data_IF_768285343678
#
_entry.id   IF_768285343678
#
_cell.length_a   1.000
_cell.length_b   1.000
_cell.length_c   1.000
_cell.angle_alpha   90.00
_cell.angle_beta   90.00
_cell.angle_gamma   90.00
#
_symmetry.space_group_name_H-M   'P 1'
#
loop_
_entity.id
_entity.type
_entity.pdbx_description
1 polymer ?
#
# COMPACT_ATOMS: atom_id res chain seq x y z
N UNK A 1 -9.58 -8.30 -1.33
CA UNK A 1 -9.07 -9.12 -2.85
C UNK A 1 -8.76 -10.37 -2.80
N UNK A 2 -8.33 -10.95 -3.97
CA UNK A 2 -7.97 -12.12 -4.54
C UNK A 2 -6.16 -12.47 -4.33
N UNK A 3 -5.48 -12.61 -2.56
CA UNK A 3 -4.25 -12.52 -2.86
C UNK A 3 -3.72 -14.34 -2.93
N UNK A 4 -2.95 -14.83 -3.85
CA UNK A 4 -1.49 -15.51 -3.70
C UNK A 4 -0.98 -15.08 -2.37
N UNK A 5 -1.04 -16.19 -1.47
CA UNK A 5 -0.50 -15.56 -0.02
C UNK A 5 0.76 -17.22 -0.39
N UNK A 6 2.09 -16.51 0.62
CA UNK A 6 2.78 -17.54 0.75
C UNK A 6 3.51 -17.71 2.04
N UNK A 7 3.78 -18.26 2.58
CA UNK A 7 4.69 -18.17 4.33
C UNK A 7 5.98 -18.92 4.27
N UNK A 8 6.70 -18.49 4.57
CA UNK A 8 8.31 -18.79 4.95
C UNK A 8 8.64 -18.20 6.58
N UNK A 9 8.70 -19.35 7.32
CA UNK A 9 9.18 -18.70 8.72
C UNK A 9 7.95 -17.99 9.32
N UNK A 10 8.18 -16.86 9.75
CA UNK A 10 7.54 -15.74 10.32
C UNK A 10 7.16 -14.49 9.15
N UNK A 11 7.48 -14.64 8.10
CA UNK A 11 7.21 -14.16 6.80
C UNK A 11 5.88 -13.98 6.55
N UNK A 12 4.81 -13.37 6.02
CA UNK A 12 3.57 -13.98 5.36
C UNK A 12 3.75 -12.90 4.08
N UNK A 13 4.17 -13.24 2.90
CA UNK A 13 3.83 -12.70 1.38
C UNK A 13 2.39 -12.69 1.11
N UNK A 14 2.08 -11.81 0.64
CA UNK A 14 0.52 -11.34 0.23
C UNK A 14 0.57 -10.83 -1.43
N UNK A 15 0.18 -11.06 -2.65
CA UNK A 15 0.54 -10.63 -3.73
C UNK A 15 -0.68 -10.85 -4.43
N UNK A 16 -1.17 -9.89 -5.10
CA UNK A 16 -2.56 -10.03 -5.87
C UNK A 16 -2.00 -10.59 -7.01
N UNK A 17 -3.05 -11.28 -7.76
CA UNK A 17 -2.68 -12.11 -9.27
C UNK A 17 -2.55 -11.36 -10.05
N UNK A 18 -2.57 -10.31 -10.32
CA UNK A 18 -2.11 -9.30 -11.49
C UNK A 18 -1.32 -8.71 -11.36
N UNK A 19 -0.33 -9.18 -9.91
CA UNK A 19 1.07 -8.40 -10.06
C UNK A 19 2.34 -10.15 -10.12
N UNK A 20 3.44 -10.10 -11.04
CA UNK A 20 3.96 -10.58 -11.03
C UNK A 20 5.25 -10.83 -10.56
N UNK A 21 5.52 -9.97 -9.89
CA UNK A 21 6.98 -9.35 -9.89
C UNK A 21 7.06 -9.64 -8.30
N UNK A 22 6.88 -8.98 -7.46
CA UNK A 22 6.77 -8.44 -6.29
C UNK A 22 5.51 -8.77 -4.97
N UNK A 23 5.68 -9.16 -4.26
CA UNK A 23 4.59 -9.17 -3.22
C UNK A 23 3.83 -7.45 -2.97
N UNK A 24 2.66 -7.28 -2.97
CA UNK A 24 2.06 -5.83 -2.45
C UNK A 24 2.18 -5.68 -0.95
N UNK A 25 2.37 -6.51 -0.43
CA UNK A 25 2.38 -6.44 1.24
C UNK A 25 3.17 -7.92 1.97
N UNK A 26 3.96 -7.58 3.20
CA UNK A 26 4.63 -8.62 3.44
C UNK A 26 4.71 -8.23 4.83
N UNK A 27 4.36 -9.39 5.71
CA UNK A 27 3.72 -9.16 7.60
C UNK A 27 5.05 -10.01 8.12
N UNK A 28 5.62 -9.76 9.16
CA UNK A 28 6.93 -10.11 9.76
C UNK A 28 6.04 -10.37 10.71
N UNK A 29 5.97 -11.99 11.84
CA UNK A 29 5.76 -11.76 13.36
C UNK A 29 7.02 -11.66 13.60
N UNK A 30 7.08 -10.46 14.93
CA UNK A 30 8.58 -10.20 15.72
C UNK A 30 8.58 -11.13 16.90
N UNK A 31 9.10 -11.41 17.65
CA UNK A 31 9.98 -11.99 18.80
C UNK A 31 8.54 -11.99 20.11
N UNK A 32 8.26 -10.53 20.25
CA UNK A 32 7.18 -10.45 20.93
C UNK A 32 5.54 -10.27 20.60
N UNK A 33 5.54 -11.16 19.48
CA UNK A 33 3.69 -10.94 18.59
C UNK A 33 3.67 -10.40 17.93
N UNK A 34 4.42 -8.85 17.91
CA UNK A 34 4.09 -7.89 17.09
C UNK A 34 4.16 -7.86 16.00
N UNK A 35 3.33 -7.40 15.05
CA UNK A 35 3.41 -7.74 13.34
C UNK A 35 4.21 -6.04 12.68
N UNK A 36 5.23 -6.39 11.99
CA UNK A 36 5.81 -5.74 11.35
C UNK A 36 5.41 -5.70 9.54
N UNK A 37 4.39 -4.43 9.36
CA UNK A 37 3.80 -4.67 7.82
C UNK A 37 4.43 -3.52 7.04
N UNK A 38 4.81 -4.24 5.47
CA UNK A 38 5.55 -3.50 4.98
C UNK A 38 4.92 -3.43 3.55
N UNK A 39 4.44 -2.15 3.26
CA UNK A 39 3.67 -2.20 2.32
C UNK A 39 4.66 -1.79 0.98
N UNK A 40 3.59 -2.48 -0.17
CA UNK A 40 4.77 -1.95 -1.32
C UNK A 40 4.77 -0.38 -1.34
N UNK A 41 5.69 -0.07 -2.48
CA UNK A 41 6.18 1.34 -2.45
C UNK A 41 4.92 2.03 -3.54
N UNK A 42 4.61 2.84 -3.40
CA UNK A 42 2.99 3.23 -4.59
C UNK A 42 3.35 4.70 -5.12
N UNK A 43 3.06 4.85 -6.10
CA UNK A 43 2.71 6.76 -6.63
C UNK A 43 1.18 7.14 -6.12
N UNK A 44 0.83 7.67 -5.67
CA UNK A 44 -0.50 8.01 -4.65
C UNK A 44 -1.63 8.46 -6.39
N UNK A 45 -1.39 8.58 -7.70
CA UNK A 45 -1.89 8.54 -8.72
C UNK A 45 -2.27 7.42 -9.43
N UNK A 46 -1.83 7.00 -10.32
CA UNK A 46 -2.39 5.50 -11.10
C UNK A 46 -2.72 4.50 -10.60
N UNK A 47 -1.75 3.87 -9.52
CA UNK A 47 -1.70 3.05 -8.57
C UNK A 47 -2.36 3.22 -7.86
N UNK A 48 -3.34 4.01 -7.05
CA UNK A 48 -4.45 3.90 -5.86
C UNK A 48 -5.53 4.19 -6.76
N UNK A 49 -5.77 4.51 -8.10
CA UNK A 49 -7.04 4.79 -8.56
C UNK A 49 -7.05 3.28 -9.35
N UNK A 50 -6.22 2.65 -9.25
CA UNK A 50 -6.74 1.17 -10.25
C UNK A 50 -7.22 -0.07 -8.76
N UNK A 51 -6.42 0.43 -7.45
CA UNK A 51 -6.53 -0.67 -6.27
C UNK A 51 -7.89 -0.05 -5.74
N UNK A 52 -8.49 1.09 -6.14
CA UNK A 52 -9.46 2.16 -5.27
C UNK A 52 -10.52 2.33 -6.41
N UNK A 53 -10.65 1.35 -7.63
CA UNK A 53 -11.68 1.80 -8.40
C UNK A 53 -12.28 2.94 -8.71
N UNK A 54 -11.05 4.10 -8.49
CA UNK A 54 -11.46 5.72 -8.82
C UNK A 54 -11.90 5.46 -10.62
N UNK A 55 -13.12 6.28 -10.74
CA UNK A 55 -13.15 7.13 -11.79
C UNK A 55 -12.43 7.67 -12.36
N UNK A 56 -11.55 8.59 -11.57
CA UNK A 56 -10.54 9.46 -12.30
C UNK A 56 -8.94 9.16 -11.24
N UNK A 57 -8.15 9.73 -12.15
CA UNK A 57 -6.67 9.45 -11.97
C UNK A 57 -6.04 11.33 -11.46
N UNK A 58 -5.70 11.27 -9.85
CA UNK A 58 -5.48 12.56 -9.63
C UNK A 58 -4.06 12.85 -10.11
N UNK A 59 -3.24 13.75 -10.57
CA UNK A 59 -2.22 14.28 -10.96
C UNK A 59 -1.54 15.34 -10.97
N UNK A 60 -0.42 15.73 -9.73
CA UNK A 60 0.00 17.22 -9.85
C UNK A 60 -0.91 17.45 -9.05
N UNK A 61 -1.29 16.92 -7.98
CA UNK A 61 -2.23 17.29 -6.46
C UNK A 61 -1.94 16.31 -5.51
N UNK A 62 -1.49 16.55 -4.75
CA UNK A 62 -0.89 16.05 -3.42
C UNK A 62 -2.16 15.95 -2.55
N UNK A 63 -2.90 16.75 -2.66
CA UNK A 63 -4.09 17.11 -1.49
C UNK A 63 -5.12 15.85 -1.90
N UNK A 64 -4.85 14.82 -3.13
CA UNK A 64 -5.60 13.63 -3.12
C UNK A 64 -4.94 12.53 -3.13
N UNK A 65 -3.85 12.84 -4.06
CA UNK A 65 -2.89 11.82 -4.59
C UNK A 65 -2.06 11.08 -2.92
N UNK A 66 -2.15 11.77 -2.05
CA UNK A 66 -1.28 11.21 -0.86
C UNK A 66 -2.42 10.83 0.56
N UNK A 67 -3.88 11.18 0.65
CA UNK A 67 -5.02 10.35 1.16
C UNK A 67 -4.75 8.56 0.51
N UNK A 68 -5.15 8.86 -1.00
CA UNK A 68 -5.52 7.47 -1.89
C UNK A 68 -4.08 6.21 -1.30
N UNK A 69 -3.39 7.04 -1.17
CA UNK A 69 -2.10 5.80 -0.57
C UNK A 69 -2.35 5.88 0.43
N UNK A 70 -3.05 5.98 1.58
CA UNK A 70 -3.24 5.74 2.82
C UNK A 70 -4.46 4.46 2.58
N UNK A 71 -5.62 5.16 1.76
CA UNK A 71 -6.91 4.47 1.68
C UNK A 71 -6.45 3.29 0.79
N UNK A 72 -5.63 2.81 -0.21
CA UNK A 72 -5.11 1.76 -0.52
C UNK A 72 -4.56 0.89 0.79
N UNK A 73 -3.26 1.45 1.44
CA UNK A 73 -3.19 0.91 2.33
C UNK A 73 -3.91 0.11 3.53
N UNK A 74 -4.64 0.94 3.64
CA UNK A 74 -5.86 0.62 4.86
C UNK A 74 -6.88 -0.35 3.53
N UNK A 75 -7.40 -0.11 2.51
CA UNK A 75 -7.80 -1.54 2.11
C UNK A 75 -7.05 -2.49 1.98
N UNK A 76 -5.65 -2.60 1.82
CA UNK A 76 -4.84 -4.00 1.96
C UNK A 76 -5.12 -4.45 2.92
N UNK A 77 -4.70 -3.68 4.06
CA UNK A 77 -4.92 -4.60 5.93
C UNK A 77 -5.87 -5.28 6.11
N UNK A 78 -7.37 -4.23 5.52
CA UNK A 78 -8.32 -4.53 5.49
C UNK A 78 -8.46 -6.72 4.98
N UNK A 79 -8.32 -6.43 3.76
CA UNK A 79 -8.46 -7.22 2.51
C UNK A 79 -7.04 -9.08 3.12
N UNK A 80 -6.63 -8.72 3.72
CA UNK A 80 -5.57 -9.47 3.89
C UNK A 80 -6.06 -10.26 5.62
N UNK A 81 -7.17 -9.51 6.44
CA UNK A 81 -7.79 -9.80 7.15
C UNK A 81 -6.23 -9.57 8.44
N UNK A 82 -5.69 -8.60 8.15
CA UNK A 82 -4.63 -8.41 9.85
C UNK A 82 -5.27 -7.47 10.59
N UNK A 83 -6.10 -6.59 10.40
CA UNK A 83 -6.80 -5.77 11.24
C UNK A 83 -8.20 -5.09 10.43
N UNK A 84 -8.52 -4.31 11.11
CA UNK A 84 -10.03 -3.23 10.93
C UNK A 84 -9.32 -2.26 10.00
N UNK A 85 -7.98 -1.91 10.03
CA UNK A 85 -7.67 -0.54 8.77
C UNK A 85 -6.49 0.05 9.81
N UNK A 86 -5.78 1.09 8.75
CA UNK A 86 -4.87 1.62 9.55
C UNK A 86 -4.98 2.04 11.13
N UNK A 87 -6.14 2.82 11.40
CA UNK A 87 -6.35 2.73 12.79
C UNK A 87 -5.88 2.05 13.72
N UNK A 88 -5.46 0.81 13.63
CA UNK A 88 -5.32 -0.15 14.63
C UNK A 88 -3.80 -0.50 14.54
N UNK A 89 -3.24 0.69 13.74
CA UNK A 89 -1.72 0.14 13.50
C UNK A 89 -0.85 1.13 14.47
N UNK A 90 -0.34 0.62 15.57
CA UNK A 90 0.08 1.31 16.64
C UNK A 90 1.39 2.49 16.46
N UNK A 91 1.91 2.48 15.12
CA UNK A 91 3.05 3.28 14.54
C UNK A 91 2.93 3.20 12.57
N UNK A 92 3.35 4.13 12.11
CA UNK A 92 3.34 3.81 10.66
C UNK A 92 4.67 4.68 10.19
N UNK A 93 5.55 4.23 9.98
CA UNK A 93 6.92 4.72 9.25
C UNK A 93 6.79 4.65 7.72
N UNK A 94 6.67 6.00 7.18
CA UNK A 94 6.37 5.97 5.87
C UNK A 94 8.01 7.11 5.14
N UNK A 95 8.73 6.20 4.29
CA UNK A 95 9.59 7.02 3.12
C UNK A 95 9.25 7.31 2.42
N UNK A 96 9.31 8.71 2.15
CA UNK A 96 8.60 9.60 1.11
C UNK A 96 9.49 10.01 0.36
N UNK A 97 9.79 9.76 -1.06
CA UNK A 97 10.76 10.79 -2.30
C UNK A 97 10.37 11.56 -2.89
N UNK A 98 10.69 12.86 -3.21
CA UNK A 98 10.31 13.46 -4.29
C UNK A 98 10.71 12.97 -5.55
N UNK A 99 9.05 12.92 -6.34
CA UNK A 99 9.42 12.53 -7.57
C UNK A 99 10.09 13.70 -8.49
N UNK A 100 10.59 13.72 -9.49
CA UNK A 100 10.45 14.61 -10.67
C UNK A 100 9.35 14.93 -11.26
N UNK A 101 8.98 16.35 -11.39
CA UNK A 101 7.58 16.06 -12.22
C UNK A 101 7.93 15.72 -13.54
N UNK A 102 6.63 15.09 -13.90
CA UNK A 102 6.69 14.26 -15.66
C UNK A 102 6.21 15.01 -16.55
N UNK A 103 5.69 16.75 -16.27
CA UNK A 103 5.73 17.74 -16.52
C UNK A 103 5.94 19.00 -15.82
N UNK A 104 6.01 20.05 -16.81
CA UNK A 104 5.50 20.99 -16.12
C UNK A 104 4.86 21.56 -15.05
N UNK A 105 5.03 22.18 -14.25
CA UNK A 105 3.38 23.42 -13.63
C UNK A 105 2.30 23.34 -13.95
N UNK A 106 1.59 23.48 -13.93
CA UNK A 106 0.71 23.97 -15.18
C UNK A 106 -0.13 25.30 -14.19
N UNK A 107 0.62 25.54 -12.80
CA UNK A 107 0.57 26.86 -12.32
C UNK A 107 1.76 27.61 -12.48
#
# INVERSE_FOLDING_TARGET
>A
MDWEIKRRGRVTYYRKKTNRVFSDLVVEELDNGDLKIRFVGMTGARAATNELDLDDTARMDPEREIPRTFDTWDLYVREAGICDGLRDLDFLEVHSFGAAPKEPSPI
#
